data_IF_743446944752
#
_entry.id   IF_743446944752
#
_cell.length_a   1.000
_cell.length_b   1.000
_cell.length_c   1.000
_cell.angle_alpha   90.00
_cell.angle_beta   90.00
_cell.angle_gamma   90.00
#
_symmetry.space_group_name_H-M   'P 1'
#
loop_
_entity.id
_entity.type
_entity.pdbx_description
1 polymer ?
#
# COMPACT_ATOMS: atom_id res chain seq x y z
N UNK A 1 -0.26 0.73 -13.07
CA UNK A 1 0.84 1.22 -11.44
C UNK A 1 0.37 0.34 -10.48
N UNK A 2 -0.63 0.74 -10.01
CA UNK A 2 -0.91 0.17 -8.74
C UNK A 2 -1.20 -1.56 -8.72
N UNK A 3 -1.91 -1.68 -10.24
CA UNK A 3 -2.34 -2.87 -10.40
C UNK A 3 -1.47 -3.99 -10.25
N UNK A 4 -0.14 -3.47 -10.27
CA UNK A 4 1.03 -4.42 -10.60
C UNK A 4 1.22 -4.70 -8.85
N UNK A 5 1.18 -3.58 -7.71
CA UNK A 5 1.24 -3.86 -6.38
C UNK A 5 -0.10 -4.79 -6.25
N UNK A 6 -1.09 -4.49 -6.32
CA UNK A 6 -2.51 -5.66 -6.16
C UNK A 6 -1.79 -7.25 -6.95
N UNK A 7 -1.10 -7.27 -7.78
CA UNK A 7 -0.83 -8.53 -8.40
C UNK A 7 -0.16 -9.08 -7.53
N UNK A 8 0.71 -8.37 -6.97
CA UNK A 8 1.99 -9.09 -5.65
C UNK A 8 1.18 -9.49 -4.61
N UNK A 9 0.18 -8.73 -4.06
CA UNK A 9 -0.25 -8.59 -3.23
C UNK A 9 -1.27 -10.13 -2.82
N UNK A 10 -1.89 -10.52 -4.19
CA UNK A 10 -2.57 -11.42 -4.29
C UNK A 10 -1.71 -12.75 -4.23
N UNK A 11 -0.42 -12.39 -4.93
CA UNK A 11 0.21 -13.78 -5.11
C UNK A 11 0.96 -13.78 -3.46
N UNK A 12 1.46 -12.88 -3.09
CA UNK A 12 1.72 -12.92 -1.42
C UNK A 12 0.35 -14.01 -0.72
N UNK A 13 -0.61 -13.60 -1.25
CA UNK A 13 -1.38 -14.19 0.03
C UNK A 13 -1.81 -15.91 -0.72
N UNK A 14 -1.67 -16.10 -2.01
CA UNK A 14 -1.87 -17.34 -2.40
C UNK A 14 -0.88 -18.05 -1.69
N UNK A 15 0.17 -17.64 -2.05
CA UNK A 15 1.78 -18.47 -1.30
C UNK A 15 1.54 -18.61 -0.05
N UNK A 16 1.02 -17.50 1.33
CA UNK A 16 0.76 -17.90 1.94
C UNK A 16 -0.60 -19.11 2.10
N UNK A 17 -1.22 -18.98 1.43
CA UNK A 17 -2.68 -19.98 2.17
C UNK A 17 -1.82 -21.32 1.36
N UNK A 18 -0.74 -21.61 0.84
CA UNK A 18 -0.45 -22.86 0.17
C UNK A 18 0.73 -23.13 1.30
N UNK A 19 1.45 -22.20 1.91
CA UNK A 19 2.19 -23.18 3.08
C UNK A 19 1.35 -23.02 4.37
N UNK A 20 0.58 -22.76 4.67
CA UNK A 20 0.00 -23.06 6.09
C UNK A 20 -1.32 -24.25 5.52
N UNK A 21 -1.67 -24.10 3.91
CA UNK A 21 -2.63 -25.63 4.24
C UNK A 21 -1.71 -26.65 3.75
N UNK A 22 -0.26 -26.77 2.96
CA UNK A 22 0.57 -28.30 2.90
C UNK A 22 1.65 -28.07 3.49
N UNK A 23 2.29 -27.17 4.92
CA UNK A 23 3.38 -27.06 5.79
C UNK A 23 2.96 -27.17 6.61
N UNK A 24 1.65 -26.84 7.03
CA UNK A 24 1.34 -26.47 8.43
C UNK A 24 2.48 -25.72 9.80
N UNK A 25 3.35 -24.90 9.44
CA UNK A 25 4.68 -24.06 9.75
C UNK A 25 3.74 -23.49 11.36
N UNK A 26 5.27 -23.91 12.33
CA UNK A 26 4.91 -23.24 13.68
C UNK A 26 5.59 -22.14 13.95
N UNK A 27 5.50 -21.62 15.33
CA UNK A 27 6.13 -20.54 16.18
C UNK A 27 6.73 -19.64 15.53
N UNK A 28 7.87 -19.32 14.85
CA UNK A 28 8.74 -18.61 14.15
C UNK A 28 8.23 -18.35 12.39
N UNK A 29 8.13 -19.94 12.04
CA UNK A 29 7.55 -19.64 10.28
C UNK A 29 6.30 -19.03 10.38
N UNK A 30 5.68 -19.66 11.34
CA UNK A 30 3.94 -18.89 11.24
C UNK A 30 3.78 -17.66 11.32
N UNK A 31 4.70 -17.23 12.27
CA UNK A 31 5.09 -15.37 12.50
C UNK A 31 5.30 -14.77 11.23
N UNK A 32 6.69 -15.54 10.35
CA UNK A 32 6.76 -15.03 9.13
C UNK A 32 5.38 -14.86 8.42
N UNK A 33 4.59 -16.17 7.72
CA UNK A 33 3.96 -15.97 7.25
C UNK A 33 2.49 -15.46 7.05
N UNK A 34 1.94 -14.60 8.31
CA UNK A 34 1.40 -13.98 9.39
C UNK A 34 2.01 -12.24 8.89
N UNK A 35 2.86 -12.38 9.38
CA UNK A 35 3.66 -10.77 9.22
C UNK A 35 3.71 -10.65 7.55
N UNK A 36 4.24 -11.42 6.92
CA UNK A 36 3.81 -11.29 5.15
C UNK A 36 2.89 -10.65 4.78
N UNK A 37 1.77 -11.52 5.10
CA UNK A 37 0.18 -11.33 4.88
C UNK A 37 0.04 -9.84 5.21
N UNK A 38 0.01 -9.45 6.45
CA UNK A 38 0.19 -8.38 7.07
C UNK A 38 0.70 -6.97 6.41
N UNK A 39 2.30 -7.41 6.20
CA UNK A 39 3.02 -6.17 4.83
C UNK A 39 2.62 -5.90 3.54
N UNK A 40 2.23 -7.28 3.21
CA UNK A 40 1.11 -7.04 1.78
C UNK A 40 0.45 -6.23 1.75
N UNK A 41 -0.76 -6.54 2.56
CA UNK A 41 -1.94 -5.55 2.78
C UNK A 41 -1.21 -3.98 2.74
N UNK A 42 -0.79 -3.64 3.54
CA UNK A 42 -0.02 -2.44 4.31
C UNK A 42 0.58 -1.85 2.98
N UNK A 43 1.59 -2.75 1.85
CA UNK A 43 2.23 -1.95 0.84
C UNK A 43 1.15 -1.69 -0.24
N UNK A 44 0.14 -2.69 -0.30
CA UNK A 44 -1.28 -2.23 -1.41
C UNK A 44 -1.69 -1.20 -1.30
N UNK A 45 -2.06 -1.22 0.18
CA UNK A 45 -3.07 0.21 0.65
C UNK A 45 -1.68 1.34 0.11
N UNK A 46 -0.76 1.44 0.29
CA UNK A 46 0.02 2.39 0.39
C UNK A 46 0.24 2.62 -1.02
N UNK A 47 0.10 2.21 -2.40
CA UNK A 47 0.44 2.29 -3.44
C UNK A 47 -1.66 2.67 -3.55
N UNK A 48 -2.31 2.11 -3.69
CA UNK A 48 -3.74 2.93 -3.42
C UNK A 48 -3.90 4.28 -3.00
N UNK A 49 -3.17 4.67 -1.94
CA UNK A 49 -3.30 6.01 -1.27
C UNK A 49 -2.13 6.81 -2.55
N UNK A 50 -1.15 6.37 -3.19
CA UNK A 50 -0.18 7.03 -3.94
C UNK A 50 -1.08 6.95 -5.12
N UNK A 51 -1.78 6.31 -5.69
CA UNK A 51 -2.85 6.34 -7.18
C UNK A 51 -3.70 7.75 -6.63
N UNK A 52 -4.66 7.54 -5.48
CA UNK A 52 -5.19 8.48 -4.96
C UNK A 52 -4.57 9.36 -5.25
N UNK A 53 -3.69 10.56 -4.71
CA UNK A 53 -2.80 11.57 -4.57
C UNK A 53 -2.79 11.87 -5.91
N UNK A 54 -2.03 10.94 -7.08
CA UNK A 54 -2.05 11.42 -7.60
C UNK A 54 -2.99 11.80 -9.04
N UNK A 55 -3.79 11.26 -9.02
CA UNK A 55 -5.45 11.45 -9.80
C UNK A 55 -6.05 12.87 -9.09
N UNK A 56 -5.94 13.47 -8.09
CA UNK A 56 -6.37 14.50 -7.06
C UNK A 56 -5.42 15.60 -7.63
N UNK A 57 -4.25 15.71 -7.93
CA UNK A 57 -3.54 16.48 -8.59
C UNK A 57 -3.16 16.75 -10.02
N UNK A 58 -3.74 15.40 -10.75
CA UNK A 58 -3.77 15.89 -12.07
C UNK A 58 -5.29 16.38 -12.44
N UNK A 59 -6.16 15.93 -11.41
CA UNK A 59 -7.72 16.56 -11.44
C UNK A 59 -6.87 18.06 -11.05
N UNK A 60 -6.68 18.89 -10.57
CA UNK A 60 -6.85 20.04 -9.56
C UNK A 60 -5.58 20.70 -10.60
N UNK A 61 -4.92 20.34 -11.51
CA UNK A 61 -3.79 21.04 -12.66
C UNK A 61 -4.72 22.05 -13.97
N UNK A 62 -4.36 23.70 -13.85
CA UNK A 62 -3.18 23.56 -13.39
C UNK A 62 -3.38 24.56 -11.97
N UNK A 63 -4.34 24.50 -11.07
CA UNK A 63 -5.03 24.79 -10.16
C UNK A 63 -4.40 24.01 -8.52
N UNK A 64 -3.92 24.63 -7.80
CA UNK A 64 -3.80 23.92 -6.42
C UNK A 64 -4.64 22.76 -6.03
N UNK A 65 -4.77 21.76 -5.59
CA UNK A 65 -5.54 20.45 -4.89
C UNK A 65 -6.41 21.02 -3.62
N UNK A 66 -5.94 21.57 -3.14
CA UNK A 66 -6.53 22.46 -2.02
C UNK A 66 -6.17 23.93 -1.83
N UNK A 67 -7.26 24.32 -0.77
CA UNK A 67 -7.31 25.80 0.00
C UNK A 67 -6.20 25.96 0.70
N UNK A 68 -5.65 27.25 0.59
CA UNK A 68 -4.42 27.99 1.45
C UNK A 68 -4.08 27.49 2.43
N UNK A 69 -5.13 27.27 3.47
CA UNK A 69 -4.54 27.18 4.88
C UNK A 69 -4.24 25.57 4.90
N UNK A 70 -5.15 24.81 4.17
CA UNK A 70 -4.19 23.27 4.08
C UNK A 70 -3.09 23.19 2.84
N UNK A 71 -3.15 24.00 1.54
CA UNK A 71 -1.75 23.83 1.20
C UNK A 71 -0.62 24.29 2.05
N UNK A 72 -0.30 25.08 2.82
CA UNK A 72 0.98 25.19 3.72
C UNK A 72 1.10 23.73 4.29
N UNK A 73 0.18 23.12 5.40
CA UNK A 73 0.46 22.09 5.72
C UNK A 73 0.81 20.56 4.59
N UNK A 74 0.42 20.68 3.52
CA UNK A 74 0.78 19.81 2.20
C UNK A 74 2.04 20.08 1.62
N UNK A 75 2.26 21.34 1.93
CA UNK A 75 3.73 22.02 1.22
C UNK A 75 4.83 21.77 2.71
N UNK A 76 4.60 21.61 3.96
CA UNK A 76 5.21 21.11 4.99
C UNK A 76 5.73 19.71 4.85
N UNK A 77 4.73 19.12 4.78
CA UNK A 77 5.35 17.38 4.49
C UNK A 77 5.30 17.08 3.56
N UNK A 78 5.79 17.63 2.08
CA UNK A 78 6.31 17.23 1.03
C UNK A 78 7.91 17.63 1.69
N UNK A 79 7.81 18.30 2.28
CA UNK A 79 9.90 18.80 2.86
C UNK A 79 10.83 17.60 3.66
N UNK A 80 9.14 16.66 4.54
CA UNK A 80 10.24 15.51 5.33
C UNK A 80 10.43 14.63 4.39
#
# INVERSE_FOLDING_TARGET
ADDRIDELADHVDDQCVQLLALQAPVATDLRIVITSLRVSQTLERMGDLARHVAQIVRQSHPSKPAPEPIQQKIDQMAKL
#
